data_IF_242751584901
#
_entry.id   IF_242751584901
#
_cell.length_a   1.000
_cell.length_b   1.000
_cell.length_c   1.000
_cell.angle_alpha   90.00
_cell.angle_beta   90.00
_cell.angle_gamma   90.00
#
_symmetry.space_group_name_H-M   'P 1'
#
loop_
_entity.id
_entity.type
_entity.pdbx_description
1 polymer ?
#
# COMPACT_ATOMS: atom_id res chain seq x y z
N UNK A 1 16.38 19.62 -4.31
CA UNK A 1 14.46 19.29 -4.42
C UNK A 1 14.35 17.89 -3.94
N UNK A 2 13.48 18.16 -2.64
CA UNK A 2 13.09 16.35 -2.27
C UNK A 2 12.26 15.67 -3.86
N UNK A 3 12.58 14.96 -3.79
CA UNK A 3 11.76 13.61 -4.49
C UNK A 3 10.23 13.07 -4.68
N UNK A 4 9.56 12.62 -5.35
CA UNK A 4 8.61 12.23 -4.90
C UNK A 4 8.71 11.08 -4.64
N UNK A 5 9.80 9.84 -4.48
CA UNK A 5 10.24 8.87 -3.66
C UNK A 5 10.22 9.09 -2.13
N UNK A 6 10.84 10.57 -2.22
CA UNK A 6 11.64 10.53 -0.76
C UNK A 6 10.66 11.16 -0.09
N UNK A 7 9.43 11.50 -0.53
CA UNK A 7 7.87 12.34 0.14
C UNK A 7 7.08 11.16 0.29
N UNK A 8 7.05 10.20 -0.82
CA UNK A 8 6.40 9.12 -0.49
C UNK A 8 6.99 7.90 0.88
N UNK A 9 8.22 7.69 1.08
CA UNK A 9 8.82 6.84 2.13
C UNK A 9 9.25 7.11 3.26
N UNK A 10 10.27 8.11 2.65
CA UNK A 10 10.96 9.09 4.14
C UNK A 10 10.28 9.75 5.12
N UNK A 11 9.30 10.62 4.68
CA UNK A 11 8.21 11.53 5.20
C UNK A 11 6.62 11.21 5.80
N UNK A 12 6.87 11.12 6.88
CA UNK A 12 5.35 11.04 7.10
C UNK A 12 4.67 11.94 8.04
N UNK A 13 5.06 13.30 8.02
CA UNK A 13 4.87 14.58 8.10
C UNK A 13 2.95 14.85 7.55
N UNK A 14 2.44 15.84 8.01
CA UNK A 14 1.24 16.34 6.85
C UNK A 14 1.73 16.90 6.17
N UNK A 15 2.37 18.09 6.04
CA UNK A 15 3.39 19.00 5.42
C UNK A 15 4.02 18.31 4.27
N UNK A 16 4.61 17.30 4.59
CA UNK A 16 5.44 16.34 3.23
C UNK A 16 4.75 15.56 2.70
N UNK A 17 3.29 14.81 3.36
CA UNK A 17 2.16 14.30 2.54
C UNK A 17 1.22 15.89 1.53
N UNK A 18 0.89 16.59 1.64
CA UNK A 18 0.65 17.65 1.24
C UNK A 18 1.26 18.15 -0.41
N UNK A 19 2.80 18.36 -0.17
CA UNK A 19 3.74 18.54 -0.67
C UNK A 19 3.75 17.48 -1.66
N UNK A 20 3.75 16.27 -1.33
CA UNK A 20 3.59 14.62 -2.26
C UNK A 20 2.18 14.84 -3.30
N UNK A 21 1.23 15.24 -2.50
CA UNK A 21 0.00 15.16 -3.19
C UNK A 21 -0.18 16.82 -4.06
N UNK A 22 0.77 17.77 -3.89
CA UNK A 22 0.98 18.50 -4.76
C UNK A 22 2.00 18.46 -6.24
N UNK A 23 2.66 17.74 -5.67
CA UNK A 23 3.94 17.80 -6.80
C UNK A 23 3.64 16.29 -7.78
N UNK A 24 2.60 15.45 -7.43
CA UNK A 24 2.26 14.13 -8.29
C UNK A 24 0.93 14.82 -8.59
N UNK A 25 -0.08 15.91 -8.50
CA UNK A 25 -1.38 16.40 -9.18
C UNK A 25 -0.50 17.32 -10.59
N UNK A 26 0.60 17.87 -10.14
CA UNK A 26 1.34 18.61 -11.03
C UNK A 26 1.78 18.14 -12.14
N UNK A 27 2.80 16.97 -11.33
CA UNK A 27 3.50 16.10 -12.54
C UNK A 27 2.66 15.18 -13.16
N UNK A 28 1.55 14.57 -12.75
CA UNK A 28 0.78 13.76 -13.48
C UNK A 28 -0.26 14.08 -14.46
N UNK A 29 -0.42 15.66 -14.30
CA UNK A 29 -1.84 16.25 -14.97
C UNK A 29 -1.31 16.38 -16.58
N UNK A 30 -0.31 16.71 -17.14
CA UNK A 30 0.25 16.68 -18.41
C UNK A 30 -0.39 15.26 -19.23
N UNK A 31 0.19 14.27 -18.57
CA UNK A 31 -0.25 13.01 -18.99
C UNK A 31 -1.55 12.35 -18.93
N UNK A 32 -2.32 13.37 -18.21
CA UNK A 32 -4.18 12.98 -17.81
C UNK A 32 -4.63 13.45 -18.70
N UNK A 33 -4.05 14.41 -19.58
CA UNK A 33 -4.27 15.08 -20.41
C UNK A 33 -4.24 14.77 -22.18
N UNK A 34 -2.89 13.45 -21.81
CA UNK A 34 -2.60 12.64 -23.19
C UNK A 34 -3.57 12.12 -24.27
N UNK A 35 -3.87 12.61 -24.93
CA UNK A 35 -4.73 11.70 -26.12
C UNK A 35 -4.62 9.78 -26.15
N UNK A 36 -3.04 9.47 -25.83
CA UNK A 36 -2.68 8.07 -25.88
C UNK A 36 -3.56 7.70 -24.45
N UNK A 37 -3.98 6.26 -24.45
CA UNK A 37 -4.99 6.21 -23.65
C UNK A 37 -4.30 5.38 -22.39
N UNK A 38 -3.09 4.53 -23.19
CA UNK A 38 -1.65 4.12 -22.04
C UNK A 38 -0.86 5.08 -21.20
N UNK A 39 -0.88 5.94 -21.59
CA UNK A 39 -0.40 7.71 -20.86
C UNK A 39 -0.98 7.89 -19.96
N UNK A 40 -2.10 8.56 -20.27
CA UNK A 40 -3.15 8.28 -19.17
C UNK A 40 -3.61 7.33 -17.85
N UNK A 41 -3.71 6.11 -18.31
CA UNK A 41 -3.86 5.05 -17.74
C UNK A 41 -2.32 4.90 -16.68
N UNK A 42 -1.33 5.46 -17.46
CA UNK A 42 -0.10 5.47 -16.25
C UNK A 42 0.10 6.20 -15.22
N UNK A 43 -1.19 7.71 -15.95
CA UNK A 43 -0.85 8.57 -14.96
C UNK A 43 -2.12 8.37 -13.73
N UNK A 44 -3.01 7.54 -14.13
CA UNK A 44 -4.59 7.10 -13.45
C UNK A 44 -4.08 6.35 -12.30
N UNK A 45 -2.87 5.61 -12.39
CA UNK A 45 -1.82 4.63 -11.70
C UNK A 45 -1.15 5.21 -10.52
N UNK A 46 -0.44 6.29 -11.35
CA UNK A 46 0.68 7.22 -10.40
C UNK A 46 -0.19 7.95 -9.75
N UNK A 47 -1.13 8.75 -9.98
CA UNK A 47 -2.02 9.23 -8.84
C UNK A 47 -2.75 8.76 -7.36
N UNK A 48 -3.45 7.20 -8.52
CA UNK A 48 -4.26 6.46 -7.69
C UNK A 48 -2.58 5.83 -6.14
N UNK A 49 -2.29 5.35 -6.44
CA UNK A 49 -0.90 4.81 -6.16
C UNK A 49 -0.49 5.94 -5.03
N UNK A 50 -0.29 7.29 -4.88
CA UNK A 50 -0.05 8.34 -4.10
C UNK A 50 -0.98 8.51 -3.29
N UNK A 51 -2.42 8.59 -3.84
CA UNK A 51 -3.30 9.13 -2.76
C UNK A 51 -3.13 7.89 -2.12
N UNK A 52 -3.29 6.50 -2.03
CA UNK A 52 -3.85 5.37 -1.50
C UNK A 52 -2.42 5.29 -0.29
N UNK A 53 -1.31 5.62 -0.97
CA UNK A 53 -0.14 6.08 -0.08
C UNK A 53 -0.44 6.82 1.59
N UNK A 54 -0.80 8.06 1.00
CA UNK A 54 -1.20 9.25 1.61
C UNK A 54 -2.52 9.30 2.87
N UNK A 55 -3.21 8.37 2.31
CA UNK A 55 -4.81 7.75 2.79
C UNK A 55 -4.03 6.81 4.13
N UNK A 56 -3.42 5.63 3.58
CA UNK A 56 -2.38 5.02 4.46
C UNK A 56 -1.68 5.47 5.82
N UNK A 57 -1.26 6.72 5.33
CA UNK A 57 0.00 7.65 6.42
C UNK A 57 -1.27 8.16 7.34
N UNK A 58 -2.21 8.31 6.96
CA UNK A 58 -3.29 9.50 7.42
C UNK A 58 -3.21 8.92 8.51
N UNK A 59 -4.05 7.30 8.32
CA UNK A 59 -5.00 6.19 9.29
C UNK A 59 -3.77 6.08 10.28
N UNK A 60 -2.47 5.51 9.79
CA UNK A 60 -1.07 5.33 10.58
C UNK A 60 -0.97 6.69 11.73
N UNK A 61 -0.79 7.73 10.97
CA UNK A 61 -0.47 8.78 12.38
C UNK A 61 -2.18 8.72 13.09
N UNK A 62 -3.03 8.71 13.13
CA UNK A 62 -4.46 8.69 13.95
C UNK A 62 -4.25 7.29 14.69
N UNK A 63 -3.49 6.08 13.78
CA UNK A 63 -3.77 5.06 15.12
C UNK A 63 -1.96 5.45 16.58
N UNK A 64 -1.48 6.32 15.82
CA UNK A 64 -0.27 6.58 16.69
C UNK A 64 -0.67 7.40 17.21
N UNK A 65 -1.69 8.40 16.95
CA UNK A 65 -2.64 9.54 18.15
C UNK A 65 -3.05 8.43 19.76
N UNK A 66 -3.37 7.61 19.32
CA UNK A 66 -4.26 6.52 20.37
C UNK A 66 -3.49 5.30 21.11
N UNK A 67 -2.15 5.21 20.61
CA UNK A 67 -1.42 3.92 21.24
C UNK A 67 -0.38 4.62 22.17
N UNK A 68 -0.02 6.13 22.54
CA UNK A 68 0.72 6.49 23.78
C UNK A 68 0.14 6.39 24.96
N UNK A 69 0.52 5.41 26.40
CA UNK A 69 -0.27 4.93 27.41
C UNK A 69 -0.23 6.12 28.49
N UNK A 70 0.81 7.08 28.44
CA UNK A 70 1.31 8.01 29.10
C UNK A 70 0.65 9.85 28.76
N UNK A 71 0.61 9.86 27.35
CA UNK A 71 -0.24 11.37 26.97
C UNK A 71 -1.80 11.21 26.24
N UNK A 72 -2.30 10.24 27.09
CA UNK A 72 -4.28 9.84 27.07
C UNK A 72 -4.68 11.09 27.10
N UNK A 73 -4.35 12.32 27.91
CA UNK A 73 -5.25 13.39 28.52
C UNK A 73 -5.08 14.46 27.03
N UNK A 74 -3.86 14.47 26.09
CA UNK A 74 -3.79 15.21 24.79
C UNK A 74 -4.71 14.53 23.92
N UNK A 75 -5.04 13.45 23.61
CA UNK A 75 -5.90 12.60 22.74
C UNK A 75 -6.74 13.30 22.11
N UNK A 76 -7.20 14.06 23.03
CA UNK A 76 -8.73 14.96 22.19
C UNK A 76 -8.11 15.69 21.18
N UNK A 77 -6.83 16.97 22.04
CA UNK A 77 -6.32 17.91 21.20
C UNK A 77 -5.78 17.53 19.34
N UNK A 78 -5.05 16.21 19.91
CA UNK A 78 -4.51 15.86 18.73
C UNK A 78 -5.46 14.78 17.89
N UNK A 79 -6.30 14.44 18.40
CA UNK A 79 -7.59 14.47 17.61
C UNK A 79 -7.72 15.14 16.35
N UNK A 80 -8.32 16.51 17.20
CA UNK A 80 -8.45 17.79 16.82
C UNK A 80 -7.87 18.12 15.63
N UNK A 81 -6.33 18.49 15.66
CA UNK A 81 -5.74 18.66 15.16
C UNK A 81 -5.55 17.64 13.62
N UNK A 82 -5.91 16.45 14.20
CA UNK A 82 -5.86 15.36 12.85
C UNK A 82 -7.20 15.43 12.25
N UNK A 83 -8.23 15.98 12.76
CA UNK A 83 -9.44 16.58 11.87
C UNK A 83 -9.42 17.24 11.45
N UNK A 84 -8.40 18.72 11.51
CA UNK A 84 -8.57 19.86 10.69
C UNK A 84 -7.65 19.57 9.62
N UNK A 85 -6.39 18.79 9.89
CA UNK A 85 -5.24 18.46 8.81
C UNK A 85 -5.51 17.28 8.00
N UNK A 86 -5.42 16.31 8.79
CA UNK A 86 -5.59 15.19 7.70
C UNK A 86 -6.88 14.15 6.88
N UNK A 87 -7.93 14.34 7.80
CA UNK A 87 -9.23 13.96 7.93
C UNK A 87 -9.57 14.93 6.45
N UNK A 88 -9.53 16.00 5.83
CA UNK A 88 -9.83 16.68 4.49
C UNK A 88 -8.99 15.63 3.42
N UNK A 89 -7.86 15.86 3.95
CA UNK A 89 -7.22 15.28 2.59
C UNK A 89 -6.74 14.19 2.38
N UNK A 90 -7.08 13.24 3.90
CA UNK A 90 -7.69 11.40 3.61
C UNK A 90 -8.62 11.51 2.81
N UNK A 91 -9.45 11.60 3.13
CA UNK A 91 -11.18 11.73 2.22
C UNK A 91 -10.91 12.14 0.89
N UNK A 92 -10.53 13.41 0.93
CA UNK A 92 -10.51 13.82 -0.86
C UNK A 92 -9.46 12.54 -1.84
N UNK A 93 -8.50 11.97 -0.74
CA UNK A 93 -7.54 11.04 -1.35
C UNK A 93 -8.35 9.50 -1.49
N UNK A 94 -8.94 9.23 -0.34
CA UNK A 94 -9.99 7.90 -0.45
C UNK A 94 -10.51 7.93 -1.56
N UNK A 95 -11.22 9.46 -1.93
CA UNK A 95 -12.35 9.13 -2.67
C UNK A 95 -12.14 8.96 -3.91
N UNK A 96 -11.11 9.59 -4.79
CA UNK A 96 -10.50 9.66 -5.66
C UNK A 96 -9.38 9.04 -6.00
N UNK A 97 -9.04 7.99 -5.11
CA UNK A 97 -8.17 6.87 -6.04
C UNK A 97 -8.81 5.85 -6.30
N UNK A 98 -9.72 5.26 -5.66
CA UNK A 98 -10.75 4.54 -6.50
C UNK A 98 -11.62 4.72 -8.32
N UNK A 99 -11.92 6.15 -8.12
CA UNK A 99 -12.36 6.84 -9.29
C UNK A 99 -10.94 7.02 -10.30
N UNK A 100 -10.27 7.06 -9.43
CA UNK A 100 -8.60 6.84 -10.42
C UNK A 100 -8.18 5.25 -11.43
N UNK A 101 -8.55 4.54 -10.31
CA UNK A 101 -7.91 3.39 -10.68
C UNK A 101 -9.40 2.14 -11.60
N UNK A 102 -10.61 2.87 -11.48
CA UNK A 102 -11.65 2.29 -12.34
C UNK A 102 -11.22 2.83 -13.44
N UNK A 103 -10.98 4.12 -13.76
CA UNK A 103 -10.38 5.19 -14.88
C UNK A 103 -9.55 4.50 -15.74
N UNK A 104 -8.51 4.00 -15.15
CA UNK A 104 -7.52 2.91 -16.00
C UNK A 104 -8.32 1.44 -16.52
N UNK A 105 -9.04 0.83 -16.08
CA UNK A 105 -9.65 0.04 -16.39
C UNK A 105 -10.11 0.27 -17.87
N UNK A 106 -11.43 1.14 -17.51
CA UNK A 106 -12.07 1.97 -18.50
C UNK A 106 -11.04 2.72 -19.98
N UNK A 107 -10.14 2.71 -19.80
CA UNK A 107 -8.89 3.27 -20.80
C UNK A 107 -8.22 1.76 -21.52
N UNK A 108 -7.63 0.99 -20.77
CA UNK A 108 -7.10 0.19 -20.98
C UNK A 108 -7.32 -1.70 -20.92
N UNK A 109 -8.93 -2.11 -20.32
CA UNK A 109 -9.05 -3.22 -19.69
C UNK A 109 -8.37 -3.53 -18.76
N UNK A 110 -8.35 -4.81 -18.40
CA UNK A 110 -7.88 -5.61 -16.94
C UNK A 110 -6.17 -6.19 -17.78
N UNK A 111 -6.39 -6.32 -18.88
CA UNK A 111 -5.62 -7.24 -20.20
C UNK A 111 -4.73 -6.31 -20.64
N UNK A 112 -5.09 -4.65 -20.53
CA UNK A 112 -4.07 -4.01 -21.28
C UNK A 112 -3.27 -2.97 -20.19
N UNK A 113 -3.57 -3.34 -18.59
CA UNK A 113 -2.74 -3.38 -17.53
C UNK A 113 -1.81 -4.20 -17.37
N UNK A 114 -0.37 -3.43 -16.90
CA UNK A 114 0.90 -3.80 -16.41
C UNK A 114 0.69 -4.85 -15.15
N UNK A 115 1.70 -5.85 -14.68
CA UNK A 115 1.31 -5.79 -13.11
C UNK A 115 1.91 -5.05 -12.09
N UNK A 116 2.26 -3.89 -12.14
CA UNK A 116 2.73 -3.02 -11.82
C UNK A 116 1.16 -2.09 -11.34
N UNK A 117 0.50 -2.17 -12.52
CA UNK A 117 -0.75 -1.43 -12.43
C UNK A 117 -1.80 -1.98 -11.58
N UNK A 118 -1.73 -3.36 -11.57
CA UNK A 118 -2.73 -4.23 -10.89
C UNK A 118 -1.94 -4.28 -9.69
N UNK A 119 -1.52 -4.86 -9.11
CA UNK A 119 -0.65 -4.35 -7.79
C UNK A 119 -1.07 -3.33 -6.98
N UNK A 120 -1.58 -2.03 -7.85
CA UNK A 120 -1.93 -0.34 -7.43
C UNK A 120 -3.40 -0.97 -7.11
N UNK A 121 -3.57 -1.22 -8.27
CA UNK A 121 -5.44 -1.94 -7.92
C UNK A 121 -5.71 -2.68 -7.19
N UNK A 122 -5.25 -3.62 -7.14
CA UNK A 122 -5.48 -4.67 -5.94
C UNK A 122 -5.66 -4.38 -4.17
N UNK A 123 -5.06 -3.33 -4.30
CA UNK A 123 -4.52 -2.66 -2.89
C UNK A 123 -5.90 -1.81 -2.57
N UNK A 124 -6.27 -1.20 -3.78
CA UNK A 124 -6.94 -0.08 -3.45
C UNK A 124 -8.82 -0.96 -3.36
N UNK A 125 -8.72 -1.79 -4.29
CA UNK A 125 -10.41 -2.84 -3.94
C UNK A 125 -10.16 -3.31 -3.03
N UNK A 126 -9.11 -4.05 -1.76
CA UNK A 126 -8.87 -4.63 -0.94
C UNK A 126 -8.99 -3.72 0.01
N UNK A 127 -8.61 -2.20 -0.11
CA UNK A 127 -8.93 -1.40 0.69
C UNK A 127 -10.74 -1.14 1.38
N UNK A 128 -11.28 -0.92 -0.48
CA UNK A 128 -12.15 -0.59 -0.79
C UNK A 128 -13.52 -1.42 0.01
N UNK A 129 -12.70 -2.47 0.27
CA UNK A 129 -13.32 -4.42 0.54
C UNK A 129 -14.16 -4.86 -1.03
N UNK A 130 -13.53 -4.29 -2.56
CA UNK A 130 -13.90 -5.15 -3.62
C UNK A 130 -13.18 -6.36 -3.43
N UNK A 131 -13.31 -6.96 -2.40
CA UNK A 131 -12.71 -8.63 -2.70
C UNK A 131 -12.59 -9.63 -3.99
N UNK A 132 -13.77 -9.55 -4.48
CA UNK A 132 -13.64 -10.45 -5.65
C UNK A 132 -12.97 -10.18 -7.05
N UNK A 133 -13.05 -8.09 -7.29
CA UNK A 133 -12.39 -7.67 -7.90
C UNK A 133 -11.25 -7.62 -8.19
N UNK A 134 -10.64 -7.70 -6.96
CA UNK A 134 -8.87 -7.54 -6.48
C UNK A 134 -8.51 -8.93 -6.84
N UNK A 135 -9.57 -10.28 -6.43
CA UNK A 135 -9.03 -11.47 -6.82
C UNK A 135 -8.46 -11.30 -8.27
N UNK A 136 -9.70 -10.94 -9.21
CA UNK A 136 -9.81 -11.16 -10.61
C UNK A 136 -8.54 -10.12 -10.92
N UNK A 137 -8.21 -9.22 -10.86
CA UNK A 137 -6.85 -8.38 -10.93
C UNK A 137 -5.69 -8.69 -10.36
N UNK A 138 -6.13 -9.57 -9.19
CA UNK A 138 -4.43 -10.49 -9.25
C UNK A 138 -4.26 -11.26 -9.69
N UNK A 139 -4.86 -12.31 -10.40
CA UNK A 139 -4.78 -13.47 -11.22
C UNK A 139 -4.56 -13.05 -12.93
N UNK A 140 -4.80 -11.91 -13.31
CA UNK A 140 -4.55 -11.37 -14.51
C UNK A 140 -3.33 -10.86 -14.21
N UNK A 141 -2.74 -10.28 -13.32
CA UNK A 141 -1.66 -9.86 -12.93
C UNK A 141 -0.41 -10.95 -12.36
N UNK A 142 -0.30 -11.79 -12.08
CA UNK A 142 0.25 -13.41 -11.99
C UNK A 142 0.77 -13.95 -13.06
N UNK A 143 -0.86 -14.41 -14.04
CA UNK A 143 -0.58 -14.84 -15.25
C UNK A 143 0.50 -13.90 -16.31
N UNK A 144 0.63 -12.99 -15.98
CA UNK A 144 1.56 -11.90 -16.85
C UNK A 144 3.19 -12.48 -16.21
N UNK A 145 3.26 -12.96 -15.51
CA UNK A 145 4.96 -12.79 -14.69
C UNK A 145 5.84 -12.34 -14.41
N UNK A 146 5.00 -11.44 -13.57
CA UNK A 146 5.70 -9.90 -13.10
C UNK A 146 7.37 -10.09 -12.82
N UNK A 147 8.05 -9.80 -13.32
CA UNK A 147 9.63 -10.04 -12.93
C UNK A 147 10.33 -9.65 -11.99
N UNK A 148 9.63 -8.23 -11.64
CA UNK A 148 9.91 -7.81 -9.77
C UNK A 148 9.40 -8.67 -8.91
N UNK A 149 10.46 -9.08 -7.95
CA UNK A 149 10.19 -10.28 -6.73
C UNK A 149 9.08 -9.75 -6.14
N UNK A 150 9.06 -8.33 -5.52
CA UNK A 150 8.39 -7.59 -4.64
C UNK A 150 6.95 -7.27 -5.26
N UNK A 151 6.44 -7.27 -6.29
CA UNK A 151 5.36 -7.25 -7.21
C UNK A 151 4.48 -8.68 -6.64
N UNK A 152 5.44 -9.72 -7.25
CA UNK A 152 4.97 -10.89 -7.03
C UNK A 152 4.21 -11.35 -5.66
N UNK A 153 5.44 -10.60 -4.51
CA UNK A 153 5.01 -11.00 -3.61
C UNK A 153 4.01 -9.98 -2.88
N UNK A 154 3.66 -8.80 -3.06
CA UNK A 154 2.27 -8.20 -2.72
C UNK A 154 1.21 -8.57 -3.68
N UNK A 155 1.36 -9.05 -4.84
CA UNK A 155 -0.30 -10.04 -5.20
C UNK A 155 -0.25 -10.87 -4.38
N UNK A 156 0.60 -11.95 -4.17
CA UNK A 156 0.53 -13.11 -2.82
C UNK A 156 0.13 -12.83 -1.86
N UNK A 157 0.30 -11.49 -1.26
CA UNK A 157 -0.36 -10.97 -0.07
C UNK A 157 -1.99 -10.22 -0.27
N UNK A 158 -1.98 -10.00 -1.61
CA UNK A 158 -3.40 -9.69 -1.78
C UNK A 158 -4.46 -10.54 -1.85
N UNK A 159 -3.77 -12.05 -2.23
CA UNK A 159 -4.14 -13.04 -2.44
C UNK A 159 -4.46 -14.02 -1.07
N UNK A 160 -3.92 -13.65 -0.03
CA UNK A 160 -3.98 -13.93 1.22
C UNK A 160 -5.12 -13.39 1.79
N UNK A 161 -4.62 -12.01 1.73
CA UNK A 161 -5.85 -11.13 2.53
C UNK A 161 -7.50 -10.85 1.66
N UNK A 162 -8.05 -11.75 0.66
CA UNK A 162 -8.99 -12.52 0.09
C UNK A 162 -9.59 -13.53 0.41
N UNK A 163 -8.70 -14.80 0.44
CA UNK A 163 -8.92 -15.87 0.88
C UNK A 163 -9.17 -15.87 2.31
N UNK A 164 -8.60 -15.05 3.46
CA UNK A 164 -9.05 -15.03 4.73
C UNK A 164 -10.27 -14.71 4.70
N UNK A 165 -10.75 -13.17 3.99
CA UNK A 165 -11.99 -13.04 3.82
C UNK A 165 -12.91 -13.75 3.71
N UNK A 166 -12.79 -14.89 2.49
CA UNK A 166 -13.61 -15.78 2.45
C UNK A 166 -13.45 -17.10 3.36
N UNK A 167 -12.30 -17.29 4.42
CA UNK A 167 -12.18 -18.06 5.15
C UNK A 167 -11.74 -19.28 4.83
N UNK A 168 -10.86 -19.15 3.99
CA UNK A 168 -10.40 -19.76 3.05
C UNK A 168 -8.68 -19.95 4.01
N UNK A 169 -8.61 -20.59 5.16
CA UNK A 169 -7.10 -20.30 5.98
C UNK A 169 -5.97 -21.23 5.27
N UNK A 170 -6.18 -22.30 4.57
CA UNK A 170 -5.12 -23.33 3.66
C UNK A 170 -4.86 -22.27 3.03
N UNK A 171 -5.29 -21.72 1.92
CA UNK A 171 -4.93 -20.95 0.78
C UNK A 171 -4.30 -20.02 1.49
N UNK A 172 -4.62 -18.94 2.35
CA UNK A 172 -3.94 -18.07 3.55
C UNK A 172 -2.63 -18.37 3.02
N UNK A 173 -2.55 -19.97 4.08
CA UNK A 173 -0.84 -20.37 4.67
C UNK A 173 -0.21 -20.49 3.35
N UNK A 174 -0.53 -21.05 2.29
CA UNK A 174 -0.01 -21.48 0.64
C UNK A 174 0.51 -19.91 0.21
N UNK A 175 -0.50 -18.62 0.36
CA UNK A 175 -0.06 -17.80 -0.40
C UNK A 175 1.10 -16.82 0.72
N UNK A 176 0.37 -16.66 2.14
CA UNK A 176 1.79 -16.25 2.98
C UNK A 176 3.16 -16.89 2.70
N UNK A 177 3.52 -18.54 2.50
CA UNK A 177 5.03 -18.74 2.20
C UNK A 177 5.47 -18.57 1.06
N UNK A 178 4.16 -18.52 0.07
CA UNK A 178 4.75 -17.74 -1.74
C UNK A 178 5.18 -16.01 -1.59
N UNK A 179 4.52 -15.65 -0.60
CA UNK A 179 4.81 -14.00 -0.16
C UNK A 179 6.07 -13.83 0.68
N UNK A 180 6.57 -14.65 1.15
CA UNK A 180 7.66 -14.73 1.85
C UNK A 180 9.22 -15.22 0.91
N UNK A 181 8.61 -16.31 -0.09
CA UNK A 181 9.95 -16.58 -0.81
C UNK A 181 10.01 -15.61 -1.71
N UNK A 182 8.88 -14.86 -1.87
CA UNK A 182 9.46 -13.80 -3.33
C UNK A 182 10.07 -12.43 -2.04
N UNK A 183 9.62 -11.90 -1.03
CA UNK A 183 10.15 -10.88 0.11
C UNK A 183 11.65 -11.24 0.49
N UNK A 184 12.46 -12.95 0.49
CA UNK A 184 13.70 -13.04 0.30
C UNK A 184 14.53 -12.56 -1.14
N UNK A 185 13.96 -12.78 -2.04
CA UNK A 185 14.21 -11.76 -3.19
C UNK A 185 14.21 -10.46 -3.26
N UNK A 186 13.36 -9.92 -2.93
CA UNK A 186 12.80 -8.20 -3.17
C UNK A 186 13.99 -8.17 -1.80
N UNK A 187 14.23 -8.26 -0.93
CA UNK A 187 15.13 -8.19 -0.19
C UNK A 187 16.64 -7.44 -0.68
N UNK A 188 17.06 -7.75 -2.36
CA UNK A 188 18.34 -7.82 -2.41
C UNK A 188 18.10 -6.45 -3.41
N UNK A 189 16.35 -6.55 -3.88
CA UNK A 189 16.18 -5.67 -5.19
C UNK A 189 15.96 -4.55 -4.43
N UNK A 190 15.17 -4.63 -3.24
CA UNK A 190 14.23 -3.47 -2.89
C UNK A 190 13.42 -3.56 -1.48
N UNK A 191 14.44 -3.67 -0.72
CA UNK A 191 14.53 -3.68 1.04
C UNK A 191 13.04 -3.13 1.30
N UNK A 192 12.55 -1.74 0.82
CA UNK A 192 11.80 -1.30 1.38
C UNK A 192 10.19 -1.87 0.89
N UNK A 193 10.23 -2.51 0.00
CA UNK A 193 8.74 -3.32 -0.25
C UNK A 193 8.94 -4.71 0.33
N UNK A 194 10.43 -5.15 0.69
CA UNK A 194 10.10 -6.74 1.42
C UNK A 194 10.05 -6.39 2.84
N UNK A 195 10.22 -5.21 3.44
CA UNK A 195 9.63 -5.05 4.70
C UNK A 195 8.16 -5.25 5.04
N UNK A 196 8.23 -4.15 3.54
CA UNK A 196 6.37 -4.01 3.49
C UNK A 196 5.83 -5.30 3.38
N UNK A 197 6.33 -6.47 2.52
CA UNK A 197 6.16 -7.86 2.10
C UNK A 197 5.98 -8.79 3.90
N UNK A 198 7.37 -8.33 4.81
CA UNK A 198 7.53 -9.00 5.81
C UNK A 198 6.19 -8.61 7.24
N UNK A 199 6.10 -7.08 6.61
CA UNK A 199 5.00 -7.05 7.82
C UNK A 199 3.77 -7.21 7.88
N UNK A 200 3.14 -7.29 6.45
CA UNK A 200 1.94 -8.20 5.97
C UNK A 200 1.49 -9.62 6.45
N UNK A 201 2.88 -10.28 6.36
CA UNK A 201 3.08 -12.18 6.46
C UNK A 201 2.37 -11.66 7.79
N UNK A 202 3.58 -10.72 8.40
CA UNK A 202 3.43 -11.20 10.19
C UNK A 202 2.19 -11.06 10.76
N UNK A 203 1.00 -9.68 9.72
CA UNK A 203 0.12 -9.74 10.28
C UNK A 203 -1.12 -10.53 10.16
N UNK A 204 -1.04 -11.51 8.88
CA UNK A 204 -1.68 -12.41 8.55
C UNK A 204 -1.38 -13.65 9.16
N UNK A 205 -0.38 -14.15 9.07
CA UNK A 205 0.10 -15.16 10.28
C UNK A 205 -0.65 -14.93 11.83
N UNK A 206 -0.31 -13.54 12.44
CA UNK A 206 -1.15 -13.13 13.66
C UNK A 206 -2.67 -13.29 13.43
N UNK A 207 -3.29 -13.44 12.23
CA UNK A 207 -4.74 -13.66 12.56
C UNK A 207 -5.28 -15.02 12.40
N UNK A 208 -4.55 -15.86 11.79
CA UNK A 208 -4.72 -17.07 11.22
C UNK A 208 -4.21 -18.17 12.68
N UNK A 209 -3.25 -17.98 12.93
CA UNK A 209 -2.55 -18.58 14.05
C UNK A 209 -2.44 -18.05 15.53
N UNK A 210 -2.62 -16.78 15.84
CA UNK A 210 -2.21 -16.12 17.04
C UNK A 210 -1.00 -15.42 16.53
N UNK A 211 -0.42 -14.50 18.04
CA UNK A 211 0.43 -13.67 17.83
C UNK A 211 1.95 -14.71 18.69
N UNK A 212 2.11 -15.85 17.37
CA UNK A 212 3.41 -16.36 17.72
C UNK A 212 4.58 -16.15 17.55
N UNK A 213 5.83 -16.81 18.04
CA UNK A 213 7.18 -16.57 17.92
C UNK A 213 7.67 -16.21 16.77
N UNK A 214 6.81 -16.63 15.48
CA UNK A 214 6.90 -16.51 14.11
C UNK A 214 6.52 -15.53 13.49
N UNK A 215 5.38 -14.57 13.41
CA UNK A 215 5.09 -13.03 13.43
C UNK A 215 6.14 -12.12 13.71
N UNK A 216 6.38 -12.31 15.20
CA UNK A 216 7.09 -11.78 15.68
C UNK A 216 8.65 -11.54 14.91
N UNK A 217 9.26 -12.50 14.51
CA UNK A 217 10.41 -12.72 13.85
C UNK A 217 10.33 -11.85 12.73
N UNK A 218 8.79 -12.12 12.02
CA UNK A 218 8.93 -11.18 10.67
C UNK A 218 8.46 -9.84 10.84
N UNK A 219 8.08 -9.45 11.79
CA UNK A 219 8.13 -7.81 12.90
C UNK A 219 9.52 -7.21 12.59
N UNK A 220 9.97 -8.26 13.37
CA UNK A 220 11.45 -7.47 13.56
C UNK A 220 12.31 -7.44 12.36
N UNK A 221 12.37 -8.92 11.58
CA UNK A 221 12.81 -8.37 9.97
C UNK A 221 12.04 -7.14 9.14
N UNK A 222 11.01 -6.80 9.36
CA UNK A 222 10.16 -5.84 8.79
C UNK A 222 10.94 -4.77 8.83
N UNK A 223 10.83 -4.80 10.59
CA UNK A 223 11.83 -3.38 10.87
C UNK A 223 13.22 -3.09 11.00
N UNK A 224 13.81 -4.07 11.02
CA UNK A 224 14.94 -3.72 10.60
C UNK A 224 15.13 -3.42 8.74
N UNK A 225 14.88 -4.24 7.93
CA UNK A 225 14.84 -3.72 6.63
C UNK A 225 14.37 -2.30 6.61
N UNK A 226 13.47 -1.59 7.00
CA UNK A 226 13.16 -0.64 7.20
C UNK A 226 13.78 0.60 7.57
N UNK A 227 14.24 0.17 8.79
CA UNK A 227 15.42 1.06 9.31
C UNK A 227 16.99 1.35 8.00
N UNK A 228 17.23 0.16 7.68
CA UNK A 228 18.06 -0.20 6.99
C UNK A 228 18.39 0.91 5.96
N UNK A 229 17.25 1.38 4.75
CA UNK A 229 16.56 2.30 4.11
C UNK A 229 16.15 3.76 4.28
N UNK A 230 15.89 3.96 5.42
CA UNK A 230 15.08 4.65 6.21
C UNK A 230 13.68 4.91 5.50
N UNK A 231 13.06 3.72 5.48
CA UNK A 231 11.43 3.75 5.43
C UNK A 231 10.74 4.44 6.76
N UNK A 232 10.31 5.50 6.75
CA UNK A 232 9.74 5.94 8.15
C UNK A 232 8.12 5.79 7.79
N UNK A 233 7.70 5.17 6.83
CA UNK A 233 6.59 5.11 6.53
C UNK A 233 6.40 4.07 7.04
N UNK A 234 6.87 2.95 6.60
CA UNK A 234 7.32 1.48 7.11
C UNK A 234 7.18 1.41 8.12
N UNK A 235 8.09 2.19 9.03
CA UNK A 235 8.34 2.18 11.02
C UNK A 235 6.77 2.54 11.14
N UNK A 236 6.28 3.36 10.93
CA UNK A 236 5.18 4.22 11.08
C UNK A 236 3.98 3.05 10.98
N UNK A 237 3.86 2.16 10.28
CA UNK A 237 3.05 1.33 10.15
C UNK A 237 3.44 -0.11 10.66
N UNK A 238 4.36 -0.17 11.62
CA UNK A 238 4.57 -1.51 12.56
C UNK A 238 3.47 -0.82 13.68
#
# INVERSE_FOLDING_TARGET
MTSIYDLSWGKTSFSAKLELFLKARQSEKPRMRSQDPQVQAGACSSLSSTYYTIVGTAFSQLRAVVRPKGLIWLAPLRILLWCLTWLPLALYCYWRMHSLSDRMVELIGYYGMSADQCDVRQSILRRCAYHEEAKRCIDIALTKNPEKAHTRGLLHIGLAEVYRHEGDIESVETEVKAALVEAKMAEKEDPRQAARIYKSCARLIGLVQGNGSEGSRLRHKAEELARSVDAQDQLLKL
#
